data_IF_824313689143
#
_entry.id   IF_824313689143
#
_cell.length_a   1.000
_cell.length_b   1.000
_cell.length_c   1.000
_cell.angle_alpha   90.00
_cell.angle_beta   90.00
_cell.angle_gamma   90.00
#
_symmetry.space_group_name_H-M   'P 1'
#
loop_
_entity.id
_entity.type
_entity.pdbx_description
1 polymer ?
#
# COMPACT_ATOMS: atom_id res chain seq x y z
N UNK A 1 -3.60 -18.60 11.75
CA UNK A 1 -3.53 -17.67 10.71
C UNK A 1 -3.56 -16.29 11.35
N UNK A 2 -2.57 -15.42 11.12
CA UNK A 2 -2.37 -13.46 11.20
C UNK A 2 -3.43 -13.39 9.98
N UNK A 3 -4.45 -12.45 10.11
CA UNK A 3 -5.34 -12.18 8.91
C UNK A 3 -4.73 -10.94 8.65
N UNK A 4 -3.26 -11.01 7.74
CA UNK A 4 -3.03 -10.27 7.21
C UNK A 4 -3.91 -9.08 6.47
N UNK A 5 -3.93 -7.98 6.85
CA UNK A 5 -4.40 -6.65 6.24
C UNK A 5 -4.14 -6.87 4.95
N UNK A 6 -5.35 -6.51 4.15
CA UNK A 6 -4.71 -6.39 2.56
C UNK A 6 -3.94 -5.78 2.14
N UNK A 7 -2.62 -5.84 1.56
CA UNK A 7 -2.16 -5.20 0.72
C UNK A 7 -2.91 -4.59 -0.35
N UNK A 8 -2.67 -2.96 -0.42
CA UNK A 8 -3.12 -2.45 -1.38
C UNK A 8 -2.08 -1.95 -2.76
N UNK A 9 -2.29 -1.95 -3.72
CA UNK A 9 -1.02 -1.53 -4.67
C UNK A 9 -1.35 -0.73 -5.70
N UNK A 10 -0.61 0.14 -5.68
CA UNK A 10 -0.56 1.41 -7.24
C UNK A 10 -0.31 0.49 -8.36
N UNK A 11 -1.05 0.32 -9.51
CA UNK A 11 -0.25 -0.47 -10.93
C UNK A 11 -0.05 1.04 -11.83
N UNK A 12 1.28 0.82 -12.37
CA UNK A 12 2.14 1.57 -13.29
C UNK A 12 2.96 0.58 -13.78
N UNK A 13 2.67 1.95 -15.22
CA UNK A 13 3.07 1.28 -16.22
C UNK A 13 4.45 1.53 -16.11
N UNK A 14 5.42 1.34 -17.31
CA UNK A 14 6.76 1.19 -16.93
C UNK A 14 7.31 2.48 -17.22
N UNK A 15 6.57 3.84 -17.98
CA UNK A 15 7.61 4.67 -17.99
C UNK A 15 6.77 5.89 -16.85
N UNK A 16 6.24 5.06 -15.41
CA UNK A 16 6.11 5.67 -14.00
C UNK A 16 4.85 6.50 -14.10
N UNK A 17 4.29 6.11 -15.07
CA UNK A 17 2.58 6.76 -15.05
C UNK A 17 1.87 5.90 -14.73
N UNK A 18 1.20 5.98 -13.79
CA UNK A 18 0.15 5.17 -12.44
C UNK A 18 -1.33 4.91 -13.29
N UNK A 19 -1.82 3.77 -13.29
CA UNK A 19 -3.27 3.72 -13.99
C UNK A 19 -4.12 3.29 -12.56
N UNK A 20 -4.02 3.13 -12.34
CA UNK A 20 -4.96 2.44 -11.09
C UNK A 20 -4.12 2.50 -9.10
N UNK A 21 -5.35 3.41 -8.77
CA UNK A 21 -4.71 3.43 -6.99
C UNK A 21 -5.40 2.59 -6.31
N UNK A 22 -4.73 2.22 -5.25
CA UNK A 22 -5.09 1.40 -4.04
C UNK A 22 -6.06 0.57 -4.40
N UNK A 23 -5.77 -0.39 -5.31
CA UNK A 23 -6.27 -1.97 -5.44
C UNK A 23 -5.55 -2.71 -5.04
N UNK A 24 -6.57 -3.97 -4.66
CA UNK A 24 -6.10 -5.28 -4.15
C UNK A 24 -5.23 -5.90 -5.66
N UNK A 25 -4.26 -6.62 -4.91
CA UNK A 25 -3.51 -7.83 -5.81
C UNK A 25 -3.91 -8.82 -6.72
N UNK A 26 -5.50 -8.80 -6.53
CA UNK A 26 -6.63 -9.42 -7.33
C UNK A 26 -7.15 -8.79 -8.63
N UNK A 27 -7.63 -7.69 -7.83
CA UNK A 27 -7.75 -6.26 -8.93
C UNK A 27 -6.65 -6.39 -9.95
N UNK A 28 -5.40 -5.86 -9.52
CA UNK A 28 -4.42 -5.96 -10.43
C UNK A 28 -4.41 -7.31 -11.53
N UNK A 29 -4.45 -8.64 -10.79
CA UNK A 29 -4.77 -9.48 -11.79
C UNK A 29 -5.35 -9.56 -12.65
N UNK A 30 -6.45 -8.92 -12.13
CA UNK A 30 -7.97 -9.26 -13.30
C UNK A 30 -7.80 -8.28 -14.44
N UNK A 31 -7.11 -6.79 -14.29
CA UNK A 31 -6.79 -5.63 -14.83
C UNK A 31 -6.28 -5.95 -15.83
N UNK A 32 -4.79 -6.74 -15.66
CA UNK A 32 -4.32 -6.71 -16.75
C UNK A 32 -3.77 -8.05 -17.18
N UNK A 33 -4.98 -9.01 -16.58
CA UNK A 33 -5.07 -10.23 -17.27
C UNK A 33 -3.64 -11.41 -16.46
N UNK A 34 -3.27 -11.56 -15.70
CA UNK A 34 -2.15 -11.76 -15.20
C UNK A 34 -2.50 -12.56 -13.94
N UNK A 35 -1.20 -13.74 -13.45
CA UNK A 35 -1.57 -14.26 -12.29
C UNK A 35 -1.48 -13.33 -10.96
N UNK A 36 -1.79 -13.69 -10.12
CA UNK A 36 -1.28 -12.88 -8.85
C UNK A 36 -0.31 -13.16 -7.95
N UNK A 37 0.13 -14.12 -8.60
CA UNK A 37 2.23 -14.46 -8.60
C UNK A 37 3.36 -13.41 -8.96
N UNK A 38 2.36 -13.28 -10.53
CA UNK A 38 3.41 -11.95 -10.81
C UNK A 38 3.62 -10.40 -10.25
N UNK A 39 2.31 -10.58 -9.79
CA UNK A 39 1.93 -9.07 -8.73
C UNK A 39 3.16 -9.53 -7.39
N UNK A 40 3.12 -10.51 -7.22
CA UNK A 40 4.06 -10.30 -5.70
C UNK A 40 5.71 -10.23 -6.38
N UNK A 41 5.17 -11.23 -7.34
CA UNK A 41 7.15 -11.14 -8.09
C UNK A 41 7.04 -9.71 -8.60
N UNK A 42 6.42 -8.66 -8.54
CA UNK A 42 6.69 -7.33 -8.94
C UNK A 42 7.42 -6.87 -7.83
N UNK A 43 6.29 -6.82 -6.87
CA UNK A 43 7.11 -6.17 -5.75
C UNK A 43 7.81 -6.62 -4.70
N UNK A 44 8.08 -8.08 -4.72
CA UNK A 44 9.34 -8.05 -4.23
C UNK A 44 10.53 -8.36 -4.95
N UNK A 45 10.44 -8.44 -6.32
CA UNK A 45 11.95 -8.57 -6.87
C UNK A 45 12.14 -7.50 -8.11
N UNK A 46 10.78 -6.61 -8.21
CA UNK A 46 11.16 -5.50 -8.87
C UNK A 46 11.10 -5.80 -10.57
N UNK A 47 10.53 -7.22 -10.34
CA UNK A 47 9.87 -7.94 -11.90
C UNK A 47 9.25 -7.19 -12.82
N UNK A 48 9.35 -6.55 -14.04
CA UNK A 48 8.46 -6.02 -14.67
C UNK A 48 7.12 -7.22 -15.29
N UNK A 49 5.85 -7.16 -15.01
CA UNK A 49 4.64 -8.06 -15.30
C UNK A 49 4.64 -7.60 -17.11
N UNK A 50 4.42 -8.99 -17.51
CA UNK A 50 4.26 -8.61 -19.11
C UNK A 50 5.18 -8.13 -19.64
N UNK A 51 6.44 -7.30 -18.92
CA UNK A 51 7.23 -6.50 -19.82
C UNK A 51 7.11 -4.71 -19.70
N UNK A 52 5.77 -4.45 -19.22
CA UNK A 52 4.91 -3.42 -19.60
C UNK A 52 4.59 -2.57 -18.33
N UNK A 53 4.04 -3.56 -17.41
CA UNK A 53 3.84 -2.89 -16.41
C UNK A 53 4.36 -3.20 -14.70
N UNK A 54 4.04 -2.73 -13.63
CA UNK A 54 4.82 -2.96 -12.52
C UNK A 54 3.95 -2.33 -11.29
N UNK A 55 4.21 -2.74 -10.16
CA UNK A 55 3.24 -2.46 -8.73
C UNK A 55 3.90 -1.95 -7.65
N UNK A 56 3.79 -1.05 -6.75
CA UNK A 56 4.07 -0.61 -5.90
C UNK A 56 3.26 -0.48 -4.72
N UNK A 57 3.43 -0.74 -3.46
CA UNK A 57 2.73 -1.08 -2.48
C UNK A 57 2.72 0.01 -1.79
N UNK A 58 1.31 0.81 -1.86
CA UNK A 58 -0.05 1.82 -1.12
C UNK A 58 0.48 1.86 0.19
N UNK A 59 0.02 0.56 1.30
CA UNK A 59 -0.04 0.68 2.62
C UNK A 59 1.08 -0.10 3.26
N UNK A 60 1.92 -0.19 3.56
CA UNK A 60 3.15 -0.78 4.21
C UNK A 60 2.45 -1.28 5.50
N UNK A 61 2.12 -2.57 5.68
CA UNK A 61 1.38 -2.72 7.42
C UNK A 61 2.96 -1.88 8.50
N UNK A 62 2.05 -0.96 9.61
CA UNK A 62 3.22 -0.59 10.17
C UNK A 62 3.15 -1.72 11.30
N UNK A 63 4.60 -1.90 11.55
CA UNK A 63 4.52 -2.37 13.39
C UNK A 63 3.58 -2.46 14.11
N UNK A 64 3.04 -2.45 15.02
CA UNK A 64 2.23 -2.53 16.28
C UNK A 64 2.28 -1.53 16.88
N UNK A 65 3.71 -1.38 17.37
CA UNK A 65 4.51 -0.76 17.97
C UNK A 65 4.15 0.70 17.41
N UNK A 66 5.03 0.73 15.92
CA UNK A 66 4.52 2.11 15.08
C UNK A 66 3.35 2.77 15.43
N UNK A 67 2.58 1.81 14.87
CA UNK A 67 1.07 2.20 14.62
C UNK A 67 0.37 2.73 16.34
N UNK A 68 0.50 2.19 17.31
CA UNK A 68 0.87 2.74 18.69
C UNK A 68 1.42 3.95 18.90
N UNK A 69 2.48 4.83 18.82
CA UNK A 69 3.13 5.52 18.77
C UNK A 69 2.73 6.52 18.03
N UNK A 70 2.14 5.96 16.67
CA UNK A 70 1.33 7.76 16.35
C UNK A 70 0.35 7.77 16.87
N UNK A 71 -0.79 7.35 17.00
CA UNK A 71 -1.87 7.16 17.36
C UNK A 71 -1.30 7.99 19.22
N UNK A 72 -0.74 7.66 19.76
CA UNK A 72 -0.26 8.55 20.92
C UNK A 72 -0.16 9.76 20.68
N UNK A 73 0.97 9.80 19.84
CA UNK A 73 1.41 11.99 18.45
C UNK A 73 0.05 12.13 18.61
N UNK A 74 -0.91 11.45 17.76
CA UNK A 74 -1.73 12.06 17.46
C UNK A 74 -2.94 12.79 18.61
N UNK A 75 -3.01 11.98 19.47
CA UNK A 75 -3.63 12.44 20.57
C UNK A 75 -3.10 13.23 21.70
N UNK A 76 -2.15 13.40 21.66
CA UNK A 76 -1.19 14.22 22.22
C UNK A 76 -1.28 15.68 21.32
N UNK A 77 -1.41 15.92 20.38
CA UNK A 77 -1.20 16.88 19.48
C UNK A 77 -2.58 17.54 19.38
N UNK A 78 -4.05 16.64 19.51
CA UNK A 78 -5.07 16.81 20.05
C UNK A 78 -5.25 17.67 20.86
N UNK A 79 -4.85 16.78 22.27
CA UNK A 79 -4.62 17.95 23.30
C UNK A 79 -4.37 19.25 23.64
N UNK A 80 -3.26 19.44 22.54
CA UNK A 80 -2.51 20.47 22.94
C UNK A 80 -3.67 21.40 22.09
N UNK A 81 -3.65 21.40 21.01
CA UNK A 81 -4.64 22.25 20.16
C UNK A 81 -6.27 22.70 20.92
N UNK A 82 -6.86 21.66 21.78
CA UNK A 82 -7.61 21.71 22.60
C UNK A 82 -7.49 22.73 23.63
N UNK A 83 -6.13 22.58 24.37
CA UNK A 83 -5.85 23.41 25.41
C UNK A 83 -5.70 24.92 24.90
N UNK A 84 -5.13 24.93 23.57
CA UNK A 84 -4.95 26.36 23.04
C UNK A 84 -6.09 27.35 22.55
N UNK A 85 -7.33 26.46 22.30
CA UNK A 85 -8.61 27.11 21.76
C UNK A 85 -9.10 27.05 22.43
N UNK A 86 -9.60 26.25 22.89
CA UNK A 86 -10.79 26.36 24.74
C UNK A 86 -10.56 27.22 25.61
#
# INVERSE_FOLDING_TARGET
MINMAKVLYNLCKRNGTVMEYSITGSEVAELISCKKQDVYNSTSYGQMIRKEFYVEVVDRPLSRTKDLTLLLEYDRVCREILERCG
#
